data_IF_201734905947
#
_entry.id   IF_201734905947
#
_cell.length_a   1.000
_cell.length_b   1.000
_cell.length_c   1.000
_cell.angle_alpha   90.00
_cell.angle_beta   90.00
_cell.angle_gamma   90.00
#
_symmetry.space_group_name_H-M   'P 1'
#
loop_
_entity.id
_entity.type
_entity.pdbx_description
1 polymer ?
#
# COMPACT_ATOMS: atom_id res chain seq x y z
N UNK A 1 -11.73 34.59 54.83
CA UNK A 1 -10.38 35.04 54.24
C UNK A 1 -9.94 35.48 55.33
N UNK A 2 -9.22 35.35 56.04
CA UNK A 2 -7.90 36.28 57.10
C UNK A 2 -6.74 37.16 56.16
N UNK A 3 -6.73 38.79 56.39
CA UNK A 3 -5.62 38.93 55.51
C UNK A 3 -4.58 38.54 55.40
N UNK A 4 -3.92 38.17 54.27
CA UNK A 4 -2.32 38.38 54.36
C UNK A 4 -1.31 39.33 54.83
N UNK A 5 -0.77 38.37 56.10
CA UNK A 5 0.65 39.05 56.19
C UNK A 5 1.29 39.93 55.47
N UNK A 6 2.08 41.08 55.07
CA UNK A 6 2.55 41.83 54.36
C UNK A 6 4.04 41.72 55.22
N UNK A 7 4.08 41.97 56.02
CA UNK A 7 5.03 42.36 57.09
C UNK A 7 5.52 41.44 57.46
N UNK A 8 7.16 41.11 57.84
CA UNK A 8 7.43 40.31 59.12
C UNK A 8 7.27 39.89 60.53
N UNK A 9 5.99 39.77 61.06
CA UNK A 9 5.77 39.79 62.45
C UNK A 9 7.31 40.03 63.36
N UNK A 10 8.39 38.98 63.18
CA UNK A 10 9.00 38.58 64.01
C UNK A 10 10.13 39.83 63.39
N UNK A 11 10.11 40.82 62.49
CA UNK A 11 11.00 41.86 62.85
C UNK A 11 10.50 43.25 63.78
N UNK A 12 8.82 43.21 64.13
CA UNK A 12 8.18 43.68 64.85
C UNK A 12 8.67 44.09 66.37
N UNK A 13 9.01 45.46 66.40
CA UNK A 13 9.57 45.54 68.47
C UNK A 13 8.49 45.65 68.67
N UNK A 14 7.98 45.92 70.36
CA UNK A 14 7.26 46.26 71.23
C UNK A 14 7.06 47.28 71.48
N UNK A 15 6.25 48.46 70.98
CA UNK A 15 6.56 49.94 71.51
C UNK A 15 6.68 49.89 72.63
N UNK A 16 7.28 51.03 73.02
CA UNK A 16 7.25 51.51 74.42
C UNK A 16 5.82 52.43 74.91
N UNK A 17 4.94 51.60 75.36
CA UNK A 17 3.66 51.88 75.90
C UNK A 17 3.32 53.16 76.83
N UNK A 18 5.00 52.65 78.13
CA UNK A 18 5.09 54.21 79.14
C UNK A 18 5.30 55.48 78.49
N UNK A 19 6.02 55.58 77.08
CA UNK A 19 6.06 57.03 76.68
C UNK A 19 5.04 57.90 76.35
N UNK A 20 5.04 58.85 76.55
CA UNK A 20 4.38 60.07 76.24
C UNK A 20 3.06 59.98 75.34
N UNK A 21 4.20 59.67 74.21
CA UNK A 21 3.19 59.26 73.03
C UNK A 21 2.18 58.97 73.42
N UNK A 22 2.02 57.79 74.10
CA UNK A 22 0.83 56.68 74.45
C UNK A 22 -0.12 57.02 75.69
N UNK A 23 -0.17 58.25 76.22
CA UNK A 23 -0.91 58.81 77.36
C UNK A 23 -2.07 58.71 76.47
N UNK A 24 -2.94 59.15 75.51
CA UNK A 24 -4.09 59.12 75.37
C UNK A 24 -4.84 57.66 74.72
N UNK A 25 -3.86 56.75 74.98
CA UNK A 25 -4.51 55.41 74.59
C UNK A 25 -4.07 54.67 75.82
N UNK A 26 -4.00 55.08 77.37
CA UNK A 26 -4.15 54.90 78.65
C UNK A 26 -4.51 55.14 79.08
N UNK A 27 -5.23 56.18 78.71
CA UNK A 27 -6.34 56.90 79.48
C UNK A 27 -7.66 56.59 79.29
N UNK A 28 -8.27 55.76 78.28
CA UNK A 28 -9.35 54.91 78.88
C UNK A 28 -9.52 54.04 79.99
N UNK A 29 -8.42 53.46 80.26
CA UNK A 29 -7.58 52.35 80.97
C UNK A 29 -7.85 53.23 82.80
N UNK A 30 -6.57 54.28 82.56
CA UNK A 30 -6.81 54.92 83.85
C UNK A 30 -7.94 55.60 84.28
N UNK A 31 -9.31 55.46 83.43
CA UNK A 31 -10.25 56.46 83.84
C UNK A 31 -11.39 55.38 83.96
N UNK A 32 -10.73 53.82 84.08
CA UNK A 32 -11.51 52.64 84.83
C UNK A 32 -10.93 52.54 85.99
N UNK A 33 -10.02 53.30 86.39
CA UNK A 33 -9.48 53.03 88.10
C UNK A 33 -7.89 52.51 88.12
N UNK A 34 -7.35 52.22 86.97
CA UNK A 34 -6.00 51.23 86.58
C UNK A 34 -4.75 52.76 87.24
N UNK A 35 -3.25 52.10 87.41
CA UNK A 35 -2.82 53.08 87.58
C UNK A 35 -2.34 52.48 86.05
N UNK A 36 -0.92 53.92 85.90
CA UNK A 36 -0.48 53.97 84.35
C UNK A 36 0.65 53.11 83.82
N UNK A 37 0.96 52.74 85.21
CA UNK A 37 1.85 51.34 85.39
C UNK A 37 1.22 49.88 84.67
N UNK A 38 -0.12 50.01 85.20
CA UNK A 38 -0.72 48.82 85.10
C UNK A 38 -1.47 48.90 83.56
N UNK A 39 -1.91 50.30 82.97
CA UNK A 39 -2.67 50.29 81.80
C UNK A 39 -1.54 50.04 80.57
N UNK A 40 -0.08 50.43 81.25
CA UNK A 40 1.02 50.06 79.65
C UNK A 40 1.02 48.37 79.78
N UNK A 41 1.47 47.69 80.97
CA UNK A 41 1.25 46.27 80.90
C UNK A 41 0.38 46.02 80.42
N UNK A 42 -1.23 46.03 80.68
CA UNK A 42 -2.26 45.53 79.42
C UNK A 42 -2.13 45.87 78.15
N UNK A 43 -1.83 46.93 77.66
CA UNK A 43 -1.31 47.37 76.62
C UNK A 43 -0.06 46.30 75.75
N UNK A 44 0.59 46.22 76.73
CA UNK A 44 2.25 45.41 76.22
C UNK A 44 1.84 44.39 76.25
N UNK A 45 1.06 43.34 77.10
CA UNK A 45 0.43 42.11 76.99
C UNK A 45 -0.50 41.71 75.56
N UNK A 46 -1.75 43.31 75.83
CA UNK A 46 -2.79 42.91 74.25
C UNK A 46 -1.27 42.83 73.18
N UNK A 47 -0.38 43.57 72.66
CA UNK A 47 0.43 43.50 71.75
C UNK A 47 1.56 42.49 71.67
N UNK A 48 1.65 42.14 72.63
CA UNK A 48 2.19 40.40 72.56
C UNK A 48 1.38 39.44 72.08
N UNK A 49 -0.04 39.51 72.61
CA UNK A 49 -0.71 38.47 72.53
C UNK A 49 -1.21 38.53 70.50
N UNK A 50 -1.37 39.54 70.13
CA UNK A 50 -1.33 40.50 68.84
C UNK A 50 -0.35 39.95 67.68
N UNK A 51 0.87 39.95 68.39
CA UNK A 51 1.97 39.77 67.80
C UNK A 51 2.37 38.20 67.97
N UNK A 52 2.02 37.10 68.93
CA UNK A 52 2.47 36.18 68.64
C UNK A 52 1.16 35.51 67.65
N UNK A 53 0.12 35.81 67.54
CA UNK A 53 -1.49 35.63 66.62
C UNK A 53 -0.76 35.63 65.69
N UNK A 54 0.12 37.20 65.13
CA UNK A 54 0.54 37.50 63.93
C UNK A 54 1.57 36.20 63.02
N UNK A 55 2.45 36.25 63.90
CA UNK A 55 4.07 35.36 64.03
C UNK A 55 3.25 33.70 63.56
N UNK A 56 2.59 33.38 63.95
CA UNK A 56 1.65 32.20 64.18
C UNK A 56 1.19 31.94 62.27
N UNK A 57 -0.03 32.98 62.36
CA UNK A 57 -0.35 33.00 60.84
C UNK A 57 0.68 33.44 59.65
N UNK A 58 1.98 34.29 60.00
CA UNK A 58 3.22 34.63 58.77
C UNK A 58 3.45 32.99 58.54
N UNK A 59 3.83 32.39 59.97
CA UNK A 59 4.53 30.76 59.98
C UNK A 59 3.74 29.75 58.81
N UNK A 60 2.11 29.36 59.35
CA UNK A 60 1.62 29.29 58.14
C UNK A 60 1.57 29.82 57.09
N UNK A 61 1.54 30.89 56.28
CA UNK A 61 1.54 31.58 55.25
C UNK A 61 2.87 30.75 54.33
N UNK A 62 4.01 30.69 55.30
CA UNK A 62 5.28 30.51 54.34
C UNK A 62 4.96 29.02 54.40
N UNK A 63 4.62 28.18 55.25
CA UNK A 63 4.54 26.72 55.21
C UNK A 63 3.31 25.91 54.15
N UNK A 64 2.15 27.13 54.08
CA UNK A 64 0.96 26.86 52.38
C UNK A 64 2.32 27.16 51.46
N UNK A 65 3.06 27.85 51.81
CA UNK A 65 3.56 28.43 50.33
C UNK A 65 4.49 27.77 49.40
N UNK A 66 5.36 26.94 50.98
CA UNK A 66 6.38 26.53 50.84
C UNK A 66 5.32 24.75 49.88
N UNK A 67 4.18 24.56 51.16
CA UNK A 67 3.90 23.24 50.46
C UNK A 67 3.07 23.38 48.60
N UNK A 68 2.82 24.70 48.43
CA UNK A 68 2.21 24.86 47.24
C UNK A 68 2.79 24.60 45.97
N UNK A 69 4.32 25.53 46.36
CA UNK A 69 5.18 25.11 45.39
C UNK A 69 5.98 23.92 45.30
N UNK A 70 5.97 23.17 46.15
CA UNK A 70 6.32 21.69 45.83
C UNK A 70 5.56 20.86 45.70
N UNK A 71 4.08 20.78 45.48
CA UNK A 71 3.57 20.57 44.76
C UNK A 71 2.99 21.20 42.97
N UNK A 72 3.69 22.52 43.23
CA UNK A 72 3.48 22.67 41.39
C UNK A 72 4.96 22.16 40.84
N UNK A 73 5.97 22.14 41.77
CA UNK A 73 6.81 21.18 40.99
C UNK A 73 7.19 19.86 40.72
N UNK A 74 6.36 19.28 41.53
CA UNK A 74 6.14 17.46 41.29
C UNK A 74 4.55 17.97 40.22
N UNK A 75 3.87 18.53 39.91
CA UNK A 75 3.32 18.80 39.18
C UNK A 75 4.46 18.92 37.51
N UNK A 76 4.89 20.07 37.80
CA UNK A 76 5.86 20.22 36.96
C UNK A 76 6.63 19.42 36.36
N UNK A 77 7.27 18.60 36.99
CA UNK A 77 7.96 17.47 37.08
C UNK A 77 7.06 16.03 36.29
N UNK A 78 5.99 16.04 36.36
CA UNK A 78 5.28 14.66 35.97
C UNK A 78 4.85 15.01 34.72
N UNK A 79 4.00 16.20 34.77
CA UNK A 79 3.71 17.02 33.45
C UNK A 79 5.05 16.88 32.01
N UNK A 80 6.27 16.80 32.48
CA UNK A 80 7.68 16.74 31.57
C UNK A 80 8.01 15.19 31.26
N UNK A 81 7.74 14.84 32.48
CA UNK A 81 7.48 13.03 32.31
C UNK A 81 6.26 12.50 31.32
N UNK A 82 5.25 13.07 31.20
CA UNK A 82 4.23 13.05 30.50
C UNK A 82 4.49 12.92 28.66
N UNK A 83 5.11 14.41 28.77
CA UNK A 83 5.38 14.53 27.45
C UNK A 83 6.18 13.83 27.00
N UNK A 84 7.11 13.77 27.50
CA UNK A 84 8.78 13.23 26.88
C UNK A 84 8.15 11.66 26.85
N UNK A 85 7.04 11.32 27.41
CA UNK A 85 6.82 10.12 27.11
C UNK A 85 5.54 9.73 25.93
N UNK A 86 4.46 10.86 25.74
CA UNK A 86 4.13 11.16 24.69
C UNK A 86 4.60 11.32 23.14
N UNK A 87 5.69 12.10 23.43
CA UNK A 87 6.69 12.04 22.10
C UNK A 87 7.71 10.92 21.78
N UNK A 88 8.02 10.15 22.82
CA UNK A 88 8.39 8.88 22.58
C UNK A 88 7.83 8.16 21.58
N UNK A 89 6.31 8.03 22.19
CA UNK A 89 5.20 7.25 21.47
C UNK A 89 5.01 7.93 20.13
N UNK A 90 4.45 8.88 19.88
CA UNK A 90 4.64 9.20 18.93
C UNK A 90 5.40 9.23 17.48
N UNK A 91 6.82 9.20 18.37
CA UNK A 91 8.22 8.89 17.62
C UNK A 91 8.16 7.14 16.57
N UNK A 92 7.49 6.68 18.20
CA UNK A 92 7.35 4.88 17.53
C UNK A 92 6.70 4.80 16.37
N UNK A 93 5.32 5.01 16.86
CA UNK A 93 4.29 5.14 16.02
C UNK A 93 4.30 6.28 14.56
N UNK A 94 5.16 7.26 14.32
CA UNK A 94 5.55 7.63 13.36
C UNK A 94 6.42 6.88 12.75
N UNK A 95 7.39 6.22 13.00
CA UNK A 95 8.29 4.98 12.26
C UNK A 95 7.56 3.71 12.05
N UNK A 96 6.83 3.54 12.53
CA UNK A 96 5.44 2.36 12.51
C UNK A 96 5.09 2.80 11.35
N UNK A 97 4.29 3.66 11.17
CA UNK A 97 3.84 4.26 9.97
C UNK A 97 4.34 4.56 8.13
N UNK A 98 5.68 5.00 9.31
CA UNK A 98 6.79 5.31 7.75
C UNK A 98 7.22 3.57 7.13
N UNK A 99 7.48 2.71 8.13
CA UNK A 99 7.93 1.83 7.60
C UNK A 99 6.84 0.76 7.24
N UNK A 100 5.16 0.69 7.47
CA UNK A 100 4.34 0.24 6.65
C UNK A 100 4.25 1.22 5.81
N UNK A 101 4.00 2.20 5.47
CA UNK A 101 3.85 3.19 3.77
C UNK A 101 5.07 2.71 3.00
N UNK A 102 6.12 2.16 3.61
CA UNK A 102 7.02 2.60 2.89
C UNK A 102 8.02 1.28 3.24
N UNK A 103 7.03 -0.43 3.08
CA UNK A 103 7.68 -1.40 3.46
C UNK A 103 8.86 -1.65 2.51
N UNK A 104 8.94 -1.22 1.27
CA UNK A 104 9.84 -1.64 0.20
C UNK A 104 11.58 -0.96 0.78
N UNK A 105 11.29 0.06 1.24
CA UNK A 105 12.74 0.93 1.57
C UNK A 105 12.94 -0.16 2.59
N UNK A 106 12.41 -0.37 3.93
CA UNK A 106 12.83 -1.24 4.76
C UNK A 106 12.18 -2.59 5.12
N UNK A 107 12.38 -3.32 4.10
CA UNK A 107 12.82 -5.11 3.86
C UNK A 107 14.01 -5.19 4.11
N UNK A 108 13.95 -6.08 5.29
CA UNK A 108 15.31 -6.63 5.55
C UNK A 108 16.11 -7.26 4.04
N UNK A 109 17.53 -6.45 4.16
CA UNK A 109 18.29 -7.23 3.31
C UNK A 109 18.78 -8.81 3.81
N UNK A 110 19.20 -9.73 3.32
CA UNK A 110 19.71 -10.91 3.40
C UNK A 110 21.26 -10.83 3.05
N UNK A 111 21.93 -10.28 4.28
CA UNK A 111 22.92 -10.47 4.19
C UNK A 111 23.96 -11.86 3.78
N UNK A 112 25.34 -11.48 2.99
CA UNK A 112 25.69 -12.74 2.60
C UNK A 112 25.45 -13.38 1.08
N UNK A 113 23.94 -13.01 1.27
CA UNK A 113 22.95 -13.96 -0.35
C UNK A 113 23.50 -12.44 -1.57
N UNK A 114 24.49 -13.17 -2.54
CA UNK A 114 24.77 -12.28 -4.05
C UNK A 114 23.01 -11.89 -4.54
N UNK A 115 23.43 -11.09 -5.23
CA UNK A 115 22.25 -10.97 -6.10
C UNK A 115 21.98 -12.37 -7.03
N UNK A 116 20.81 -12.76 -7.56
CA UNK A 116 21.01 -13.68 -8.75
C UNK A 116 21.84 -13.22 -9.97
N UNK A 117 21.82 -14.26 -10.65
CA UNK A 117 22.80 -14.11 -12.11
C UNK A 117 21.94 -13.01 -12.86
N UNK A 118 20.84 -13.42 -13.28
CA UNK A 118 20.42 -13.24 -14.19
C UNK A 118 18.93 -12.55 -13.39
N UNK A 119 18.02 -11.88 -13.80
CA UNK A 119 16.71 -11.08 -13.55
C UNK A 119 15.94 -11.92 -13.20
N UNK A 120 14.91 -12.64 -12.41
CA UNK A 120 13.99 -12.91 -12.29
C UNK A 120 12.89 -12.76 -13.52
N UNK A 121 12.33 -13.33 -15.07
CA UNK A 121 11.19 -12.95 -15.31
C UNK A 121 10.01 -12.64 -14.51
N UNK A 122 10.14 -11.07 -14.83
CA UNK A 122 8.76 -10.88 -14.49
C UNK A 122 7.72 -10.47 -14.70
N UNK A 123 6.47 -10.98 -14.89
CA UNK A 123 4.71 -10.44 -15.89
C UNK A 123 4.67 -8.93 -15.78
N UNK A 124 4.57 -8.15 -16.89
CA UNK A 124 3.61 -7.11 -16.71
C UNK A 124 2.86 -6.74 -15.67
N UNK A 125 2.55 -5.88 -14.92
CA UNK A 125 1.91 -5.53 -14.28
C UNK A 125 0.16 -5.84 -14.38
N UNK A 126 0.11 -5.04 -15.69
CA UNK A 126 -1.19 -5.12 -16.24
C UNK A 126 -1.78 -6.64 -16.29
N UNK A 127 -0.41 -7.06 -16.97
CA UNK A 127 -1.11 -9.07 -17.53
C UNK A 127 -1.61 -9.88 -15.69
N UNK A 128 -0.68 -9.47 -14.49
CA UNK A 128 -0.93 -9.79 -13.73
C UNK A 128 -2.47 -9.50 -12.91
N UNK A 129 -2.52 -8.69 -13.33
CA UNK A 129 -4.34 -7.88 -13.03
C UNK A 129 -4.88 -8.47 -13.66
N UNK A 130 -4.64 -9.34 -14.61
CA UNK A 130 -5.83 -10.09 -15.24
C UNK A 130 -5.65 -11.19 -14.99
N UNK A 131 -4.61 -11.66 -14.55
CA UNK A 131 -4.14 -12.92 -14.04
C UNK A 131 -5.05 -13.15 -12.37
N UNK A 132 -4.80 -11.99 -11.77
CA UNK A 132 -5.77 -11.72 -10.49
C UNK A 132 -7.07 -12.44 -10.68
N UNK A 133 -7.57 -11.68 -11.77
CA UNK A 133 -9.02 -11.48 -11.86
C UNK A 133 -9.79 -12.56 -12.32
N UNK A 134 -8.75 -13.95 -12.83
CA UNK A 134 -8.89 -14.87 -13.77
C UNK A 134 -9.55 -14.48 -15.00
N UNK A 135 -9.44 -13.20 -15.79
CA UNK A 135 -9.21 -13.28 -17.05
C UNK A 135 -8.70 -13.58 -18.14
N UNK A 136 -9.40 -13.88 -19.24
CA UNK A 136 -8.86 -14.87 -20.14
C UNK A 136 -7.51 -13.54 -20.86
N UNK A 137 -6.17 -14.30 -20.52
CA UNK A 137 -5.25 -13.41 -21.47
C UNK A 137 -4.42 -14.42 -22.48
N UNK A 138 -4.07 -13.79 -23.37
CA UNK A 138 -3.40 -14.43 -24.79
C UNK A 138 -2.22 -14.89 -24.17
N UNK A 139 -1.49 -16.21 -24.16
CA UNK A 139 0.11 -16.62 -23.86
C UNK A 139 0.50 -15.89 -24.21
N UNK A 140 0.84 -15.21 -25.59
CA UNK A 140 2.04 -14.27 -26.28
C UNK A 140 2.18 -13.59 -25.02
N UNK A 141 1.60 -13.25 -24.47
CA UNK A 141 1.75 -11.92 -22.85
C UNK A 141 2.70 -12.71 -21.98
N UNK A 142 3.03 -14.04 -21.79
CA UNK A 142 3.62 -14.82 -20.97
C UNK A 142 5.00 -15.31 -22.21
N UNK A 143 4.98 -15.15 -23.48
CA UNK A 143 6.05 -15.27 -23.96
C UNK A 143 7.36 -14.54 -23.86
N UNK A 144 8.75 -15.13 -23.93
CA UNK A 144 9.57 -14.18 -24.36
C UNK A 144 9.62 -13.17 -24.98
N UNK A 145 9.00 -12.87 -26.19
CA UNK A 145 8.91 -11.71 -27.30
C UNK A 145 7.60 -10.89 -26.37
N UNK A 146 6.17 -11.80 -25.86
CA UNK A 146 5.32 -10.48 -25.43
C UNK A 146 5.87 -9.98 -23.75
N UNK A 147 6.77 -10.86 -23.22
CA UNK A 147 7.67 -10.17 -22.05
C UNK A 147 8.35 -9.16 -22.55
N UNK A 148 9.32 -9.09 -23.31
CA UNK A 148 10.21 -8.47 -23.64
C UNK A 148 9.18 -6.95 -24.67
N UNK A 149 8.49 -7.39 -24.80
CA UNK A 149 7.75 -5.91 -25.85
C UNK A 149 6.73 -5.55 -24.36
N UNK A 150 6.27 -6.04 -23.98
CA UNK A 150 4.95 -5.39 -22.98
C UNK A 150 5.95 -4.88 -21.97
N UNK A 151 7.09 -5.17 -21.38
CA UNK A 151 8.25 -4.31 -20.27
C UNK A 151 9.03 -3.45 -21.27
N UNK A 152 9.21 -3.38 -22.30
CA UNK A 152 9.54 -2.20 -22.78
C UNK A 152 8.62 -1.21 -23.13
N UNK A 153 6.91 -1.42 -23.52
CA UNK A 153 6.09 -0.78 -23.51
C UNK A 153 5.35 -0.03 -22.08
N UNK A 154 5.49 -1.05 -21.37
CA UNK A 154 4.96 -0.64 -20.02
C UNK A 154 5.58 -0.14 -18.68
N UNK A 155 6.71 -0.39 -19.12
CA UNK A 155 8.29 -0.48 -18.37
C UNK A 155 8.06 1.24 -18.55
N UNK A 156 8.14 1.96 -19.59
CA UNK A 156 7.76 3.38 -19.44
C UNK A 156 6.44 3.59 -18.99
N UNK A 157 7.25 3.88 -17.41
CA UNK A 157 6.12 4.48 -16.65
C UNK A 157 6.20 5.48 -17.01
N UNK A 158 5.32 6.48 -17.63
CA UNK A 158 5.13 7.70 -17.85
C UNK A 158 4.22 8.38 -19.20
N UNK A 159 3.79 6.77 -20.01
CA UNK A 159 2.74 7.69 -20.92
C UNK A 159 1.46 7.91 -20.35
N UNK A 160 1.34 9.33 -19.48
CA UNK A 160 0.45 10.26 -19.52
C UNK A 160 -0.33 10.53 -20.44
N UNK A 161 -0.21 9.68 -21.82
CA UNK A 161 -0.83 9.55 -22.79
C UNK A 161 -2.30 8.74 -22.92
N UNK A 162 -3.27 8.97 -22.60
CA UNK A 162 -4.74 8.35 -22.79
C UNK A 162 -4.88 8.80 -24.40
N UNK A 163 -5.63 7.87 -25.18
CA UNK A 163 -6.14 7.82 -26.56
C UNK A 163 -7.48 7.46 -26.34
N UNK A 164 -8.17 8.17 -26.71
CA UNK A 164 -9.47 8.02 -26.90
C UNK A 164 -9.88 6.92 -28.10
N UNK A 165 -10.69 5.97 -27.72
CA UNK A 165 -11.40 4.93 -28.41
C UNK A 165 -12.60 4.78 -28.48
N UNK A 166 -13.03 4.97 -29.71
CA UNK A 166 -15.03 4.22 -30.34
C UNK A 166 -14.99 2.57 -29.58
N UNK A 167 -15.56 2.43 -28.77
CA UNK A 167 -16.36 1.16 -28.51
C UNK A 167 -17.28 0.96 -29.26
N UNK A 168 -18.11 -0.50 -29.27
CA UNK A 168 -19.24 -0.94 -30.37
C UNK A 168 -20.14 0.20 -29.68
N UNK A 169 -20.98 0.52 -30.19
CA UNK A 169 -22.24 1.59 -30.26
C UNK A 169 -22.22 2.68 -29.88
N UNK A 170 -20.69 3.77 -30.43
CA UNK A 170 -20.56 5.07 -30.12
C UNK A 170 -19.98 5.56 -28.84
N UNK A 171 -19.33 4.56 -27.79
CA UNK A 171 -19.48 4.90 -26.37
C UNK A 171 -17.59 5.41 -26.75
N UNK A 172 -17.19 6.58 -26.42
CA UNK A 172 -15.91 6.81 -26.48
C UNK A 172 -15.21 6.41 -24.71
N UNK A 173 -14.21 5.76 -24.78
CA UNK A 173 -13.51 4.92 -23.78
C UNK A 173 -11.94 5.87 -23.65
N UNK A 174 -11.14 6.12 -22.62
CA UNK A 174 -9.83 6.53 -22.43
C UNK A 174 -9.29 5.13 -22.25
N UNK A 175 -8.28 5.05 -22.97
CA UNK A 175 -7.19 3.92 -22.70
C UNK A 175 -5.94 4.55 -22.71
N UNK A 176 -5.11 4.25 -21.74
CA UNK A 176 -3.85 4.08 -22.50
C UNK A 176 -2.66 3.77 -23.03
N UNK A 177 -2.50 4.83 -23.92
CA UNK A 177 -1.93 4.54 -25.29
C UNK A 177 -0.70 3.52 -25.52
N UNK A 178 0.26 3.35 -24.62
CA UNK A 178 0.95 2.12 -24.39
C UNK A 178 -0.15 0.67 -24.35
N UNK A 179 -1.57 0.35 -23.99
CA UNK A 179 -2.37 -0.56 -24.18
C UNK A 179 -2.87 -0.77 -26.05
N UNK A 180 -2.67 0.28 -26.66
CA UNK A 180 -3.62 0.37 -27.85
C UNK A 180 -1.92 0.36 -28.97
N UNK A 181 -0.79 0.07 -28.30
CA UNK A 181 0.50 -0.12 -29.02
C UNK A 181 0.64 -1.61 -28.95
N UNK A 182 0.39 -2.16 -27.44
CA UNK A 182 0.87 -3.74 -27.11
C UNK A 182 -0.03 -4.68 -27.97
N UNK A 183 -1.63 -3.80 -28.43
CA UNK A 183 -2.40 -4.65 -29.07
C UNK A 183 -2.23 -4.53 -30.66
N UNK A 184 -1.01 -4.35 -31.27
CA UNK A 184 -0.64 -4.30 -32.61
C UNK A 184 -0.05 -5.25 -32.84
N UNK A 185 1.11 -5.70 -31.95
CA UNK A 185 1.93 -6.53 -31.07
C UNK A 185 1.26 -7.91 -31.58
N UNK A 186 0.38 -8.14 -30.42
CA UNK A 186 -0.11 -8.84 -29.83
C UNK A 186 -0.80 -9.55 -30.83
N UNK A 187 0.27 -11.61 -30.58
CA UNK A 187 0.41 -12.37 -31.41
C UNK A 187 -1.01 -13.53 -30.37
N UNK A 188 -2.65 -13.79 -31.30
CA UNK A 188 -3.31 -14.31 -30.93
C UNK A 188 -2.73 -16.30 -30.60
N UNK A 189 -3.31 -16.50 -29.46
CA UNK A 189 -3.11 -17.63 -29.24
C UNK A 189 -3.14 -19.36 -30.10
N UNK A 190 -4.31 -18.96 -31.17
CA UNK A 190 -4.12 -19.97 -32.48
C UNK A 190 -3.44 -19.85 -33.38
N UNK A 191 -2.49 -18.50 -33.45
CA UNK A 191 -1.52 -17.57 -34.37
C UNK A 191 0.08 -17.89 -33.64
N UNK A 192 0.07 -18.28 -32.34
CA UNK A 192 1.89 -18.40 -31.75
C UNK A 192 2.24 -19.41 -32.54
N UNK A 193 3.83 -19.64 -32.46
CA UNK A 193 4.72 -20.39 -32.74
C UNK A 193 4.69 -21.60 -31.78
N UNK A 194 5.06 -22.67 -31.89
CA UNK A 194 5.13 -23.64 -31.37
C UNK A 194 6.08 -23.58 -30.05
N UNK A 195 7.25 -23.20 -30.17
CA UNK A 195 8.11 -22.30 -29.39
C UNK A 195 8.20 -21.94 -28.14
N UNK A 196 7.35 -20.91 -28.47
CA UNK A 196 6.36 -19.69 -27.79
C UNK A 196 5.07 -20.36 -27.14
N UNK A 197 4.54 -21.00 -27.54
CA UNK A 197 3.70 -21.66 -26.82
C UNK A 197 3.98 -22.47 -25.69
N UNK A 198 5.29 -23.38 -25.93
CA UNK A 198 5.79 -24.05 -25.07
C UNK A 198 6.90 -23.42 -23.89
N UNK A 199 7.16 -22.34 -24.23
CA UNK A 199 7.37 -20.97 -23.41
C UNK A 199 6.41 -20.44 -22.59
N UNK A 200 5.61 -20.23 -22.92
CA UNK A 200 4.54 -19.16 -22.40
C UNK A 200 3.69 -20.16 -21.41
N UNK A 201 3.35 -21.28 -21.96
CA UNK A 201 2.33 -22.24 -20.81
C UNK A 201 2.71 -22.50 -19.63
N UNK A 202 3.64 -22.71 -19.36
CA UNK A 202 4.51 -23.11 -17.71
C UNK A 202 4.64 -21.61 -16.90
N UNK A 203 4.90 -20.23 -17.39
CA UNK A 203 4.77 -19.46 -17.24
C UNK A 203 3.32 -18.87 -17.26
N UNK A 204 2.46 -19.15 -17.66
CA UNK A 204 1.00 -18.75 -17.41
C UNK A 204 0.49 -19.88 -15.99
N UNK A 205 1.31 -21.69 -16.04
CA UNK A 205 1.06 -21.49 -14.93
C UNK A 205 1.45 -20.97 -13.74
N UNK A 206 2.55 -20.72 -13.61
CA UNK A 206 3.11 -20.34 -12.37
C UNK A 206 2.32 -18.53 -12.28
N UNK A 207 2.40 -17.78 -13.23
CA UNK A 207 1.16 -16.99 -13.06
C UNK A 207 -0.02 -17.14 -12.17
N UNK A 208 -0.96 -18.18 -12.54
CA UNK A 208 -1.82 -18.23 -12.16
C UNK A 208 -2.27 -18.67 -10.40
N UNK A 209 -0.86 -19.48 -10.25
CA UNK A 209 -0.93 -20.47 -9.10
C UNK A 209 -0.24 -19.20 -8.30
N UNK A 210 0.68 -17.98 -8.43
CA UNK A 210 0.85 -16.80 -7.78
C UNK A 210 0.33 -15.95 -7.78
N UNK A 211 -0.83 -15.93 -8.72
CA UNK A 211 -2.36 -14.88 -8.48
C UNK A 211 -2.99 -15.69 -7.49
N UNK A 212 -3.13 -16.74 -7.25
CA UNK A 212 -3.80 -17.22 -6.07
C UNK A 212 -5.49 -17.95 -6.50
N UNK A 213 -4.54 -18.96 -7.61
CA UNK A 213 -5.81 -19.30 -8.29
C UNK A 213 -6.33 -20.51 -7.56
N UNK A 214 -7.49 -21.16 -7.45
CA UNK A 214 -7.78 -22.59 -6.88
C UNK A 214 -7.48 -23.21 -7.50
N UNK A 215 -6.53 -24.34 -6.58
CA UNK A 215 -5.51 -25.48 -6.74
C UNK A 215 -6.11 -26.45 -8.11
N UNK A 216 -7.04 -26.91 -8.05
CA UNK A 216 -7.80 -27.68 -8.86
C UNK A 216 -8.02 -27.24 -10.05
N UNK A 217 -8.03 -25.38 -10.03
CA UNK A 217 -8.16 -24.62 -12.03
C UNK A 217 -6.54 -25.06 -12.02
N UNK A 218 -6.01 -24.82 -11.75
CA UNK A 218 -4.57 -24.79 -12.41
C UNK A 218 -3.98 -25.98 -11.99
N UNK A 219 -4.40 -27.64 -11.92
CA UNK A 219 -4.25 -28.40 -12.32
C UNK A 219 -4.82 -29.11 -13.51
N UNK A 220 -6.05 -28.24 -13.36
CA UNK A 220 -6.71 -28.53 -14.57
C UNK A 220 -6.11 -27.65 -15.97
N UNK A 221 -5.56 -27.09 -15.76
CA UNK A 221 -4.81 -26.30 -16.97
C UNK A 221 -3.39 -26.61 -17.29
N UNK A 222 -3.38 -27.15 -16.30
CA UNK A 222 -1.53 -27.71 -16.26
C UNK A 222 -1.86 -29.32 -17.13
N UNK A 223 -3.36 -29.98 -16.49
CA UNK A 223 -3.66 -31.38 -17.44
C UNK A 223 -3.78 -30.78 -18.67
N UNK A 224 -4.09 -29.75 -19.47
CA UNK A 224 -5.08 -29.72 -20.36
C UNK A 224 -3.55 -28.84 -21.27
N UNK A 225 -2.62 -28.50 -21.18
CA UNK A 225 -1.77 -28.07 -21.84
C UNK A 225 -0.55 -29.11 -21.69
N UNK A 226 -0.53 -29.91 -20.88
CA UNK A 226 0.24 -31.36 -21.11
C UNK A 226 -0.53 -31.98 -22.42
N UNK A 227 -1.49 -32.23 -22.10
CA UNK A 227 -2.75 -32.99 -23.06
C UNK A 227 -2.14 -32.45 -24.60
N UNK A 228 -2.28 -31.28 -24.61
CA UNK A 228 -1.67 -30.83 -26.15
C UNK A 228 -0.97 -31.04 -26.63
N UNK A 229 0.66 -31.02 -25.47
CA UNK A 229 2.01 -30.78 -25.93
C UNK A 229 2.25 -31.99 -26.00
N UNK A 230 2.21 -33.19 -25.40
CA UNK A 230 2.15 -34.84 -25.63
C UNK A 230 1.44 -35.38 -26.62
N UNK A 231 0.11 -34.71 -27.56
CA UNK A 231 -0.62 -34.92 -28.38
C UNK A 231 0.23 -36.05 -29.70
N UNK A 232 0.18 -37.07 -29.82
CA UNK A 232 0.70 -37.48 -31.51
C UNK A 232 1.33 -36.51 -31.86
N UNK A 233 0.13 -35.84 -32.65
CA UNK A 233 0.28 -34.80 -33.75
C UNK A 233 1.93 -33.51 -33.26
N UNK A 234 2.21 -33.48 -32.22
CA UNK A 234 3.12 -32.87 -31.89
C UNK A 234 4.64 -33.23 -32.28
N UNK A 235 4.73 -34.85 -32.42
CA UNK A 235 5.98 -35.61 -32.35
C UNK A 235 5.66 -36.46 -34.36
N UNK A 236 4.47 -36.23 -34.49
CA UNK A 236 4.17 -36.69 -35.92
C UNK A 236 5.20 -36.05 -37.04
N UNK A 237 5.96 -36.50 -37.93
CA UNK A 237 6.49 -35.59 -38.96
C UNK A 237 5.00 -35.35 -40.10
N UNK A 238 4.93 -33.95 -39.86
CA UNK A 238 4.04 -33.27 -40.67
C UNK A 238 4.50 -32.44 -41.59
N UNK A 239 5.07 -32.86 -42.89
CA UNK A 239 5.87 -31.47 -43.58
C UNK A 239 4.88 -30.56 -43.96
N UNK A 240 3.38 -30.13 -44.08
CA UNK A 240 2.53 -29.35 -44.22
C UNK A 240 2.62 -27.98 -42.89
N UNK A 241 3.03 -28.80 -41.15
CA UNK A 241 2.55 -28.05 -40.19
C UNK A 241 1.41 -27.78 -39.35
N UNK A 242 0.22 -28.51 -40.40
CA UNK A 242 -1.08 -28.41 -40.00
C UNK A 242 -1.56 -29.04 -39.02
N UNK A 243 -0.61 -30.31 -38.38
CA UNK A 243 -1.24 -31.03 -36.99
C UNK A 243 -0.59 -30.44 -35.74
N UNK A 244 0.42 -29.47 -36.03
CA UNK A 244 0.78 -28.63 -34.80
C UNK A 244 0.07 -27.28 -34.39
N UNK A 245 -0.20 -26.79 -35.51
CA UNK A 245 -1.71 -25.98 -35.76
C UNK A 245 -2.90 -26.26 -35.36
N UNK A 246 -3.08 -26.92 -35.88
CA UNK A 246 -4.42 -27.84 -35.49
C UNK A 246 -4.45 -28.03 -33.59
N UNK A 247 -3.40 -28.39 -33.04
CA UNK A 247 -3.02 -28.40 -31.67
C UNK A 247 -3.33 -26.73 -30.64
N UNK A 248 -2.64 -25.91 -31.88
CA UNK A 248 -2.66 -24.51 -30.90
C UNK A 248 -4.09 -23.74 -31.42
N UNK A 249 -4.48 -24.17 -32.42
CA UNK A 249 -6.38 -23.49 -32.58
C UNK A 249 -7.23 -23.94 -31.72
N UNK A 250 -7.22 -25.81 -31.68
CA UNK A 250 -7.74 -26.04 -30.50
C UNK A 250 -7.71 -25.65 -29.36
N UNK A 251 -6.15 -25.26 -28.65
CA UNK A 251 -6.22 -24.78 -27.57
C UNK A 251 -6.67 -23.88 -27.10
N UNK A 252 -6.37 -22.45 -27.89
CA UNK A 252 -6.63 -21.42 -28.24
C UNK A 252 -8.61 -21.33 -28.17
N UNK A 253 -9.20 -21.92 -28.70
CA UNK A 253 -10.64 -22.23 -29.05
C UNK A 253 -11.24 -22.72 -27.66
N UNK A 254 -10.78 -23.94 -26.90
CA UNK A 254 -10.92 -24.71 -25.50
C UNK A 254 -11.11 -23.32 -24.51
N UNK A 255 -9.71 -22.39 -25.02
CA UNK A 255 -9.56 -21.82 -23.65
C UNK A 255 -10.50 -20.44 -23.25
N UNK A 256 -10.63 -19.89 -24.56
CA UNK A 256 -11.54 -18.85 -25.00
C UNK A 256 -13.55 -19.68 -24.42
N UNK A 257 -13.63 -20.37 -25.02
CA UNK A 257 -14.93 -20.70 -24.35
C UNK A 257 -14.73 -21.29 -23.00
N UNK A 258 -14.07 -21.73 -22.54
CA UNK A 258 -13.71 -21.75 -20.77
C UNK A 258 -14.03 -20.91 -20.11
N UNK A 259 -13.23 -19.68 -20.60
CA UNK A 259 -13.22 -18.20 -19.71
C UNK A 259 -14.87 -17.33 -19.95
N UNK A 260 -15.58 -17.97 -21.20
CA UNK A 260 -16.63 -17.28 -21.83
C UNK A 260 -17.48 -18.01 -20.58
N UNK A 261 -17.51 -19.39 -20.33
CA UNK A 261 -18.34 -19.87 -19.05
C UNK A 261 -18.18 -19.08 -18.02
N UNK A 262 -16.95 -19.09 -17.60
CA UNK A 262 -16.89 -18.27 -16.52
C UNK A 262 -17.21 -16.73 -16.20
N UNK A 263 -17.53 -16.32 -17.46
CA UNK A 263 -17.87 -14.97 -17.63
C UNK A 263 -19.34 -14.90 -17.65
N UNK A 264 -20.03 -15.61 -18.22
CA UNK A 264 -21.56 -15.82 -17.67
C UNK A 264 -22.16 -16.41 -16.20
N UNK A 265 -21.25 -16.65 -15.78
CA UNK A 265 -21.32 -17.37 -14.51
C UNK A 265 -22.14 -18.60 -14.54
N UNK A 266 -22.13 -19.52 -15.75
CA UNK A 266 -22.12 -20.49 -15.83
C UNK A 266 -21.37 -21.82 -15.44
N UNK A 267 -21.38 -23.13 -15.09
CA UNK A 267 -20.76 -24.26 -14.81
C UNK A 267 -19.61 -24.46 -16.16
N UNK A 268 -18.60 -24.02 -15.60
CA UNK A 268 -17.27 -24.23 -17.12
C UNK A 268 -17.09 -25.48 -16.96
N UNK A 269 -17.05 -26.34 -18.01
CA UNK A 269 -16.65 -27.90 -17.99
C UNK A 269 -15.36 -27.82 -17.83
N UNK A 270 -14.77 -29.52 -17.35
CA UNK A 270 -13.16 -29.35 -17.09
C UNK A 270 -12.81 -29.64 -18.32
N UNK A 271 -11.84 -28.26 -18.98
CA UNK A 271 -11.12 -27.97 -19.91
C UNK A 271 -9.74 -29.58 -20.38
N UNK A 272 -9.17 -30.03 -19.35
CA UNK A 272 -8.52 -31.15 -19.65
C UNK A 272 -8.52 -32.61 -20.13
N UNK A 273 -10.32 -32.65 -20.41
CA UNK A 273 -10.97 -33.77 -21.00
C UNK A 273 -10.99 -33.54 -22.44
N UNK A 274 -10.10 -34.04 -23.28
CA UNK A 274 -9.89 -33.76 -24.60
C UNK A 274 -10.50 -33.96 -25.63
N UNK A 275 -10.98 -32.92 -26.12
CA UNK A 275 -12.46 -33.57 -27.41
C UNK A 275 -12.22 -33.69 -28.29
N UNK A 276 -12.18 -35.01 -29.05
CA UNK A 276 -11.14 -35.41 -30.56
C UNK A 276 -12.22 -34.47 -31.66
N UNK A 277 -13.76 -34.61 -31.65
CA UNK A 277 -14.26 -33.87 -33.02
C UNK A 277 -14.02 -32.26 -32.91
N UNK A 278 -13.55 -31.27 -31.85
CA UNK A 278 -13.10 -30.24 -31.76
C UNK A 278 -11.78 -30.01 -31.84
N UNK A 279 -10.71 -31.23 -31.73
CA UNK A 279 -9.62 -31.04 -32.48
C UNK A 279 -10.04 -31.09 -34.06
N UNK A 280 -10.57 -32.48 -34.36
CA UNK A 280 -10.78 -32.27 -35.87
C UNK A 280 -11.31 -31.01 -36.52
N UNK A 281 -12.08 -30.51 -36.27
CA UNK A 281 -12.73 -28.89 -36.47
C UNK A 281 -11.41 -28.09 -36.45
N UNK A 282 -10.61 -28.34 -35.72
CA UNK A 282 -9.37 -27.24 -35.90
C UNK A 282 -8.27 -27.66 -36.92
N UNK A 283 -8.12 -29.14 -37.35
CA UNK A 283 -7.29 -29.69 -38.13
C UNK A 283 -8.22 -29.22 -39.06
N UNK A 284 -9.30 -29.15 -39.87
CA UNK A 284 -10.02 -28.85 -41.14
C UNK A 284 -9.47 -27.90 -41.26
N UNK A 285 -9.75 -26.45 -40.17
CA UNK A 285 -9.03 -25.22 -39.86
C UNK A 285 -7.86 -25.19 -40.48
N UNK A 286 -6.72 -25.77 -39.99
CA UNK A 286 -5.11 -25.61 -40.43
C UNK A 286 -5.05 -26.02 -41.26
N UNK A 287 -5.40 -26.88 -41.89
CA UNK A 287 -5.41 -27.23 -43.18
C UNK A 287 -6.23 -26.00 -44.54
N UNK A 288 -7.33 -26.06 -44.17
CA UNK A 288 -7.99 -24.76 -44.88
C UNK A 288 -6.97 -23.42 -44.66
N UNK A 289 -6.26 -22.75 -43.65
CA UNK A 289 -5.27 -21.79 -43.23
C UNK A 289 -4.38 -22.20 -44.46
N UNK A 290 -3.62 -23.68 -44.50
CA UNK A 290 -2.50 -23.62 -45.30
C UNK A 290 -2.97 -23.59 -46.73
N UNK A 291 -3.78 -24.20 -47.47
CA UNK A 291 -4.40 -24.15 -48.89
C UNK A 291 -4.73 -22.70 -49.08
N UNK A 292 -5.10 -21.38 -48.37
CA UNK A 292 -5.18 -20.70 -48.91
C UNK A 292 -4.05 -19.96 -49.05
N UNK A 293 -2.70 -20.13 -47.81
CA UNK A 293 -1.55 -19.49 -47.54
C UNK A 293 -1.25 -20.33 -49.29
N UNK A 294 -0.73 -21.42 -49.50
CA UNK A 294 -0.30 -21.86 -50.72
C UNK A 294 -0.94 -21.11 -51.89
N UNK A 295 -2.32 -20.78 -51.84
CA UNK A 295 -2.66 -20.22 -53.23
C UNK A 295 -2.41 -18.66 -53.60
N UNK A 296 -2.67 -18.01 -52.53
CA UNK A 296 -2.08 -16.69 -52.23
C UNK A 296 -0.45 -16.67 -52.83
N UNK A 297 0.61 -17.71 -51.96
CA UNK A 297 1.70 -17.78 -52.43
C UNK A 297 1.98 -17.92 -54.10
N UNK A 298 1.22 -18.80 -54.87
CA UNK A 298 1.29 -19.22 -56.01
C UNK A 298 0.81 -18.24 -56.98
N UNK A 299 -0.20 -17.64 -56.62
CA UNK A 299 -0.68 -15.94 -56.94
C UNK A 299 0.15 -15.32 -57.51
N UNK A 300 0.85 -14.76 -56.09
CA UNK A 300 1.88 -13.77 -55.47
C UNK A 300 2.93 -14.15 -56.42
N UNK A 301 3.50 -15.11 -56.98
CA UNK A 301 4.72 -15.85 -58.09
C UNK A 301 4.39 -15.70 -59.49
N UNK A 302 2.63 -15.98 -59.69
CA UNK A 302 2.73 -15.71 -61.20
C UNK A 302 2.48 -14.06 -61.74
N UNK A 303 1.95 -13.19 -60.58
CA UNK A 303 1.76 -11.69 -60.60
C UNK A 303 3.53 -11.20 -60.98
N UNK A 304 4.36 -11.86 -60.12
CA UNK A 304 5.64 -11.65 -59.91
C UNK A 304 6.17 -11.96 -61.82
N UNK A 305 6.28 -13.07 -62.16
CA UNK A 305 6.45 -13.47 -63.32
C UNK A 305 6.01 -12.75 -64.58
N UNK A 306 4.67 -12.30 -64.56
CA UNK A 306 4.43 -11.27 -65.68
C UNK A 306 4.43 -10.22 -65.37
N UNK A 307 5.13 -9.39 -64.22
CA UNK A 307 5.31 -8.22 -64.12
C UNK A 307 6.98 -8.23 -64.79
N UNK A 308 7.57 -9.60 -64.28
CA UNK A 308 9.17 -9.54 -65.03
C UNK A 308 9.13 -9.75 -66.60
N UNK A 309 8.10 -10.11 -67.10
CA UNK A 309 7.89 -10.22 -68.46
C UNK A 309 6.42 -9.20 -69.25
N UNK A 310 6.47 -8.73 -69.15
CA UNK A 310 5.32 -7.52 -69.79
C UNK A 310 5.48 -7.96 -71.33
N UNK A 311 4.53 -8.58 -71.84
CA UNK A 311 4.16 -9.38 -73.19
C UNK A 311 4.20 -7.74 -74.12
N UNK A 312 5.44 -7.38 -74.71
CA UNK A 312 5.59 -6.09 -75.40
C UNK A 312 4.65 -6.44 -77.15
N UNK A 313 3.43 -6.01 -77.09
CA UNK A 313 2.63 -5.70 -78.56
C UNK A 313 3.32 -4.86 -79.13
#
# INVERSE_FOLDING_TARGET
MAGIIVNDPNLEVCPDFASDVYQATQQPLVDKGLSGEDAATILRASWEASNALAKQRWQQQIDDRAATEADAAMAAKEAEERRTATAREELETALKEENQKNRAKYMLIQEGVGMPDRPMVELPHAVMQKFKKAEYVELWYTSDQGILNTVHELGSIQSQTFSMVQGNHGQMSMVPSATLKASKVLVKDEDLSWEDFTASYLRALNAMANSGWPQDRVQMFARFWSNVHLHPWNSTLDPTGCDRRALLIYQAQQRRAWHQHILHNESAPDLSVFKPEALNRAHEEAVRRYRMKEAQLTEAKVCHITAQHPVIR
#
